data_IF_154385781569
#
_entry.id   IF_154385781569
#
_cell.length_a   1.000
_cell.length_b   1.000
_cell.length_c   1.000
_cell.angle_alpha   90.00
_cell.angle_beta   90.00
_cell.angle_gamma   90.00
#
_symmetry.space_group_name_H-M   'P 1'
#
loop_
_entity.id
_entity.type
_entity.pdbx_description
1 polymer ?
#
# COMPACT_ATOMS: atom_id res chain seq x y z
N UNK A 1 53.12 84.14 -9.13
CA UNK A 1 53.59 84.10 -10.14
C UNK A 1 54.29 83.06 -11.02
N UNK A 2 54.17 82.36 -11.49
CA UNK A 2 54.51 81.16 -12.18
C UNK A 2 54.92 80.11 -12.30
N UNK A 3 55.06 78.81 -12.83
CA UNK A 3 54.03 77.70 -12.58
C UNK A 3 55.22 76.57 -12.66
N UNK A 4 54.49 75.04 -12.84
CA UNK A 4 55.23 73.80 -12.37
C UNK A 4 55.81 73.23 -12.97
N UNK A 5 57.03 72.74 -12.62
CA UNK A 5 57.97 71.17 -13.44
C UNK A 5 56.76 70.07 -12.84
N UNK A 6 56.20 69.35 -13.72
CA UNK A 6 55.74 68.17 -14.37
C UNK A 6 57.01 67.07 -14.78
N UNK A 7 57.05 65.81 -14.69
CA UNK A 7 55.79 64.69 -14.49
C UNK A 7 56.00 63.47 -14.22
N UNK A 8 55.29 62.64 -13.59
CA UNK A 8 54.81 61.18 -14.28
C UNK A 8 54.15 60.32 -13.25
N UNK A 9 52.80 60.52 -14.56
CA UNK A 9 51.50 59.36 -13.25
C UNK A 9 51.94 58.17 -14.24
N UNK A 10 52.45 57.20 -13.33
CA UNK A 10 52.18 55.55 -14.02
C UNK A 10 50.96 55.17 -13.47
N UNK A 11 50.40 55.39 -15.06
CA UNK A 11 48.44 54.64 -14.48
C UNK A 11 48.87 53.05 -14.68
N UNK A 12 48.41 52.52 -13.34
CA UNK A 12 47.75 51.25 -13.46
C UNK A 12 46.49 50.83 -13.61
N UNK A 13 46.11 50.54 -14.90
CA UNK A 13 45.03 50.19 -14.75
C UNK A 13 44.90 48.74 -13.99
N UNK A 14 43.63 48.88 -13.00
CA UNK A 14 43.60 47.58 -12.61
C UNK A 14 42.17 47.18 -13.14
N UNK A 15 42.04 45.80 -13.54
CA UNK A 15 41.04 45.19 -14.20
C UNK A 15 40.29 44.69 -13.07
N UNK A 16 39.46 45.20 -12.52
CA UNK A 16 38.58 44.63 -11.65
C UNK A 16 37.47 43.58 -12.54
N UNK A 17 37.74 42.30 -11.62
CA UNK A 17 36.89 41.34 -12.37
C UNK A 17 35.67 41.34 -11.50
N UNK A 18 34.44 41.97 -11.67
CA UNK A 18 33.54 41.93 -10.86
C UNK A 18 32.85 40.90 -11.27
N UNK A 19 32.74 39.78 -10.34
CA UNK A 19 32.39 38.24 -9.97
C UNK A 19 30.81 38.42 -9.54
N UNK A 20 29.89 38.70 -9.94
CA UNK A 20 28.74 39.27 -9.40
C UNK A 20 28.10 37.53 -9.64
N UNK A 21 28.24 37.13 -8.08
CA UNK A 21 27.61 36.11 -7.35
C UNK A 21 26.42 36.51 -7.67
N UNK A 22 25.58 35.63 -8.30
CA UNK A 22 23.88 35.27 -8.16
C UNK A 22 23.35 34.54 -7.20
N UNK A 23 23.09 34.77 -6.25
CA UNK A 23 22.42 34.12 -5.03
C UNK A 23 21.46 32.61 -6.54
N UNK A 24 22.35 30.98 -6.40
CA UNK A 24 21.72 30.17 -6.90
C UNK A 24 20.73 29.95 -6.28
N UNK A 25 19.30 30.26 -6.14
CA UNK A 25 18.49 29.94 -5.41
C UNK A 25 17.85 28.67 -5.05
N UNK A 26 18.67 27.79 -4.31
CA UNK A 26 18.29 26.31 -4.10
C UNK A 26 17.59 25.87 -3.26
N UNK A 27 16.38 26.11 -3.29
CA UNK A 27 15.40 25.55 -3.00
C UNK A 27 14.49 24.59 -3.93
N UNK A 28 15.52 23.57 -4.38
CA UNK A 28 15.07 21.70 -3.79
C UNK A 28 14.31 21.32 -2.84
N UNK A 29 13.46 21.71 -2.78
CA UNK A 29 12.92 20.93 -1.54
C UNK A 29 12.11 19.63 -1.95
N UNK A 30 13.33 18.88 -1.87
CA UNK A 30 13.02 17.10 -1.95
C UNK A 30 11.95 17.32 -1.58
N UNK A 31 10.64 16.68 -2.04
CA UNK A 31 9.72 16.52 -1.62
C UNK A 31 10.39 14.70 -0.83
N UNK A 32 9.74 14.72 0.51
CA UNK A 32 9.85 13.18 0.80
C UNK A 32 9.31 11.96 -0.38
N UNK A 33 10.31 11.17 -0.39
CA UNK A 33 9.38 10.08 -0.97
C UNK A 33 8.37 10.00 -1.07
N UNK A 34 7.87 10.45 -2.34
CA UNK A 34 6.26 9.71 -2.61
C UNK A 34 6.13 8.36 -2.86
N UNK A 35 5.14 7.69 -3.01
CA UNK A 35 5.11 6.15 -4.14
C UNK A 35 4.86 6.82 -5.30
N UNK A 36 4.63 5.38 -6.14
CA UNK A 36 4.60 5.77 -7.52
C UNK A 36 2.99 6.67 -8.03
N UNK A 37 2.24 7.21 -6.98
CA UNK A 37 0.97 7.72 -7.19
C UNK A 37 -0.16 7.26 -7.37
N UNK A 38 0.05 5.66 -7.79
CA UNK A 38 -0.82 4.82 -7.95
C UNK A 38 -1.31 3.66 -6.68
N UNK A 39 -2.33 4.48 -6.34
CA UNK A 39 -3.51 3.25 -4.86
C UNK A 39 -3.94 2.11 -5.35
N UNK A 40 -3.50 0.82 -4.73
CA UNK A 40 -4.58 0.04 -5.12
C UNK A 40 -5.27 -0.45 -3.22
N UNK A 41 -6.25 -0.33 -2.88
CA UNK A 41 -7.19 -0.27 -1.63
C UNK A 41 -8.75 -1.20 -2.06
N UNK A 42 -8.92 -1.78 -0.73
CA UNK A 42 -9.68 -2.65 -0.53
C UNK A 42 -10.59 -2.64 1.04
N UNK A 43 -11.47 -2.14 1.27
CA UNK A 43 -11.94 -2.13 2.25
C UNK A 43 -12.80 -3.07 2.80
N UNK A 44 -12.81 -4.10 3.75
CA UNK A 44 -13.03 -5.27 4.02
C UNK A 44 -14.44 -5.01 4.30
N UNK A 45 -15.05 -4.14 5.27
CA UNK A 45 -16.54 -4.02 5.98
C UNK A 45 -17.40 -4.02 5.25
N UNK A 46 -17.03 -3.49 3.95
CA UNK A 46 -17.77 -2.82 2.43
C UNK A 46 -17.80 -3.82 1.66
N UNK A 47 -17.17 -4.13 1.35
CA UNK A 47 -16.29 -5.03 0.04
C UNK A 47 -16.13 -4.61 -1.32
N UNK A 48 -15.70 -3.19 -1.09
CA UNK A 48 -15.62 -2.37 -1.58
C UNK A 48 -14.13 -1.85 -2.17
N UNK A 49 -13.86 -1.77 -3.37
CA UNK A 49 -12.14 -1.95 -3.91
C UNK A 49 -12.16 -0.42 -4.66
N UNK A 50 -11.04 -0.26 -5.03
CA UNK A 50 -10.20 1.45 -5.61
C UNK A 50 -8.85 0.99 -6.23
N UNK A 51 -8.54 0.77 -7.70
CA UNK A 51 -7.34 0.88 -7.79
C UNK A 51 -7.12 2.37 -8.80
N UNK A 52 -6.69 3.44 -8.15
CA UNK A 52 -6.64 4.38 -8.83
C UNK A 52 -4.99 5.45 -8.78
N UNK A 53 -4.73 5.96 -9.83
CA UNK A 53 -3.59 7.10 -10.29
C UNK A 53 -3.95 8.37 -9.40
N UNK A 54 -3.59 9.14 -7.91
CA UNK A 54 -4.05 9.95 -7.51
C UNK A 54 -2.84 11.08 -7.82
N UNK A 55 -2.14 11.01 -8.15
CA UNK A 55 -0.84 12.21 -8.55
C UNK A 55 -0.63 11.67 -10.03
N UNK A 56 -0.34 12.65 -10.32
CA UNK A 56 0.15 12.77 -11.78
C UNK A 56 1.38 12.66 -12.07
N UNK A 57 2.34 12.44 -13.28
CA UNK A 57 4.03 12.51 -13.94
C UNK A 57 4.42 13.20 -13.11
N UNK A 58 3.79 14.82 -12.69
CA UNK A 58 4.67 15.53 -12.25
C UNK A 58 4.83 15.67 -10.68
N UNK A 59 4.11 14.74 -10.43
CA UNK A 59 3.60 13.95 -8.79
C UNK A 59 2.56 15.30 -8.37
N UNK A 60 2.01 15.95 -9.16
CA UNK A 60 0.77 16.66 -8.74
C UNK A 60 -1.02 15.92 -8.05
N UNK A 61 -1.47 15.98 -7.06
CA UNK A 61 -2.81 15.39 -6.46
C UNK A 61 -3.86 15.81 -7.62
N UNK A 62 -4.55 14.89 -7.92
CA UNK A 62 -5.30 14.70 -9.09
C UNK A 62 -7.21 14.46 -8.03
N UNK A 63 -7.74 15.93 -8.15
CA UNK A 63 -8.78 16.14 -6.65
C UNK A 63 -9.76 15.12 -7.11
N UNK A 64 -9.91 14.78 -8.15
CA UNK A 64 -11.44 13.82 -8.58
C UNK A 64 -10.64 12.21 -7.70
N UNK A 65 -9.51 12.20 -8.01
CA UNK A 65 -9.33 10.61 -7.28
C UNK A 65 -9.19 10.86 -5.61
N UNK A 66 -8.87 11.69 -5.52
CA UNK A 66 -8.67 12.18 -3.83
C UNK A 66 -10.40 12.10 -3.51
N UNK A 67 -11.05 12.45 -4.28
CA UNK A 67 -12.53 12.42 -3.53
C UNK A 67 -12.99 10.94 -3.53
N UNK A 68 -12.46 9.98 -4.73
CA UNK A 68 -12.80 8.82 -4.62
C UNK A 68 -12.35 7.92 -3.41
N UNK A 69 -11.14 8.30 -3.31
CA UNK A 69 -10.51 7.78 -2.02
C UNK A 69 -11.21 8.02 -0.89
N UNK A 70 -11.92 9.46 -0.37
CA UNK A 70 -12.28 9.60 0.52
C UNK A 70 -13.74 8.97 0.52
N UNK A 71 -14.39 8.97 -0.41
CA UNK A 71 -15.75 7.73 -0.76
C UNK A 71 -15.52 6.30 0.16
N UNK A 72 -14.04 6.56 -0.68
CA UNK A 72 -14.12 4.86 -0.59
C UNK A 72 -13.43 4.78 1.58
N UNK A 73 -13.31 5.98 1.75
CA UNK A 73 -12.35 5.84 2.94
C UNK A 73 -13.55 6.30 4.46
N UNK A 74 -14.68 6.60 3.76
CA UNK A 74 -16.04 6.96 4.59
C UNK A 74 -16.32 6.44 5.63
N UNK A 75 -17.10 7.31 6.37
CA UNK A 75 -17.35 6.35 8.21
C UNK A 75 -18.48 5.24 7.74
N UNK A 76 -18.14 4.37 8.83
CA UNK A 76 -19.69 3.41 8.46
C UNK A 76 -21.17 3.54 8.48
N UNK A 77 -21.21 5.32 9.08
CA UNK A 77 -22.48 5.77 8.79
C UNK A 77 -22.56 6.42 7.58
N UNK A 78 -21.46 6.29 6.68
CA UNK A 78 -22.00 7.14 5.38
C UNK A 78 -21.53 7.98 5.19
N UNK A 79 -21.14 9.21 6.59
CA UNK A 79 -20.50 10.12 6.15
C UNK A 79 -18.82 10.07 5.82
N UNK A 80 -18.80 11.15 5.02
CA UNK A 80 -17.60 11.70 4.25
C UNK A 80 -17.19 12.58 4.82
N UNK A 81 -15.38 12.77 4.30
CA UNK A 81 -14.59 13.69 4.68
C UNK A 81 -13.67 13.58 3.94
N UNK A 82 -13.02 14.66 3.63
CA UNK A 82 -11.50 14.92 3.03
C UNK A 82 -10.32 14.34 3.47
N UNK A 83 -9.96 13.58 2.86
CA UNK A 83 -8.76 12.65 3.25
C UNK A 83 -7.45 13.67 2.88
N UNK A 84 -6.50 13.84 4.41
CA UNK A 84 -5.48 14.25 3.81
C UNK A 84 -4.40 14.04 3.38
N UNK A 85 -3.74 14.67 2.38
CA UNK A 85 -2.88 13.63 1.21
C UNK A 85 -1.87 13.19 1.77
N UNK A 86 -1.21 13.75 2.98
CA UNK A 86 0.16 13.16 3.64
C UNK A 86 -0.24 11.65 4.06
N UNK A 87 -1.50 11.67 4.20
CA UNK A 87 -1.52 9.88 4.87
C UNK A 87 -1.53 8.99 3.53
N UNK A 88 -2.66 9.71 2.51
CA UNK A 88 -2.40 9.04 1.10
C UNK A 88 -1.05 8.34 1.05
N UNK A 89 -0.37 9.61 0.52
CA UNK A 89 1.01 9.86 0.02
C UNK A 89 1.60 8.39 1.10
N UNK A 90 1.38 8.89 2.26
CA UNK A 90 2.15 7.77 3.53
C UNK A 90 1.66 5.92 2.90
N UNK A 91 0.31 5.88 2.77
CA UNK A 91 -0.02 4.63 2.59
C UNK A 91 0.53 4.00 1.52
N UNK A 92 0.91 4.68 0.14
CA UNK A 92 1.24 4.36 -0.76
C UNK A 92 3.09 3.96 -0.64
N UNK A 93 3.74 5.11 -0.11
CA UNK A 93 4.87 4.49 0.31
C UNK A 93 4.91 3.26 0.92
N UNK A 94 4.16 3.21 1.84
CA UNK A 94 4.47 1.55 2.43
C UNK A 94 3.55 0.34 1.66
N UNK A 95 2.94 0.98 0.51
CA UNK A 95 2.31 -0.29 -0.66
C UNK A 95 3.23 -0.46 -1.73
N UNK A 96 4.22 0.58 -1.74
CA UNK A 96 5.51 0.30 -2.62
C UNK A 96 6.39 -0.71 -2.42
N UNK A 97 6.94 -0.23 -0.86
CA UNK A 97 7.89 -0.60 -0.36
C UNK A 97 7.64 -1.82 0.21
N UNK A 98 6.59 -2.77 0.40
CA UNK A 98 6.09 -4.07 0.57
C UNK A 98 5.94 -4.81 -1.04
N UNK A 99 5.54 -4.02 -1.87
CA UNK A 99 5.12 -4.50 -3.13
C UNK A 99 4.00 -4.96 -2.91
N UNK A 100 2.89 -4.56 -1.88
CA UNK A 100 1.56 -5.07 -1.00
C UNK A 100 0.85 -4.83 -2.72
N UNK A 101 0.23 -5.70 -3.36
CA UNK A 101 -0.71 -5.98 -3.99
C UNK A 101 -1.93 -4.96 -4.21
N UNK A 102 -2.96 -4.97 -3.10
CA UNK A 102 -3.49 -4.31 -2.35
C UNK A 102 -3.73 -3.80 -1.10
N UNK A 103 -3.85 -2.84 -0.63
CA UNK A 103 -3.72 -2.43 0.88
C UNK A 103 -4.99 -3.08 1.54
N UNK A 104 -5.37 -3.84 2.68
CA UNK A 104 -6.84 -3.88 3.22
C UNK A 104 -7.30 -2.50 4.08
N UNK A 105 -7.76 -1.88 3.64
CA UNK A 105 -8.63 -0.97 4.68
C UNK A 105 -9.31 -1.64 6.00
N UNK A 106 -9.11 -1.07 7.14
CA UNK A 106 -9.68 -1.81 8.11
C UNK A 106 -11.25 -0.09 8.89
N UNK A 107 -10.24 0.96 9.15
CA UNK A 107 -10.86 2.42 8.96
C UNK A 107 -10.10 3.49 8.34
N UNK A 108 -10.84 3.69 8.17
CA UNK A 108 -10.77 5.38 7.46
C UNK A 108 -10.97 6.58 8.68
N UNK A 109 -11.74 7.87 7.79
CA UNK A 109 -12.69 8.58 8.29
C UNK A 109 -13.58 8.12 9.23
N UNK A 110 -13.82 8.72 10.84
CA UNK A 110 -14.57 8.46 11.42
C UNK A 110 -15.44 9.49 11.45
N UNK A 111 -16.71 9.32 11.54
CA UNK A 111 -17.86 10.61 12.20
C UNK A 111 -17.86 11.02 13.59
N UNK A 112 -17.55 12.08 14.41
CA UNK A 112 -18.25 12.44 15.66
C UNK A 112 -19.29 11.64 16.28
N UNK A 113 -19.90 11.14 15.47
CA UNK A 113 -20.76 10.06 16.06
C UNK A 113 -20.45 8.77 16.29
N UNK A 114 -20.12 8.75 15.47
CA UNK A 114 -19.44 6.94 15.13
C UNK A 114 -18.46 6.75 16.12
N UNK A 115 -17.24 7.85 16.21
CA UNK A 115 -16.32 7.69 16.94
C UNK A 115 -16.74 7.44 18.97
N UNK A 116 -18.10 8.36 18.73
CA UNK A 116 -18.56 8.05 20.26
C UNK A 116 -19.07 7.27 20.62
N UNK A 117 -19.99 6.24 19.21
CA UNK A 117 -20.65 4.67 19.82
C UNK A 117 -19.56 4.02 20.05
N UNK A 118 -17.93 4.17 19.33
CA UNK A 118 -16.78 2.96 19.85
C UNK A 118 -16.89 3.61 21.41
N UNK A 119 -16.77 4.66 21.60
CA UNK A 119 -16.27 4.47 23.02
C UNK A 119 -17.33 3.77 23.98
N UNK A 120 -18.49 4.32 23.40
CA UNK A 120 -19.62 3.58 24.66
C UNK A 120 -20.00 2.23 24.67
N UNK A 121 -19.38 1.65 23.74
CA UNK A 121 -19.36 0.43 23.36
C UNK A 121 -17.65 -0.53 23.78
N UNK A 122 -16.78 0.59 24.43
CA UNK A 122 -16.02 -0.08 25.12
C UNK A 122 -14.45 -0.07 24.23
N UNK A 123 -14.31 0.76 23.27
CA UNK A 123 -13.47 0.34 22.45
C UNK A 123 -12.45 1.80 23.00
N UNK A 124 -11.39 1.46 23.44
CA UNK A 124 -10.41 2.19 23.53
C UNK A 124 -9.82 3.43 22.32
N UNK A 125 -10.66 4.51 22.22
CA UNK A 125 -10.84 5.55 21.15
C UNK A 125 -9.90 6.68 21.64
N UNK A 126 -9.20 7.50 21.07
CA UNK A 126 -9.11 9.01 21.38
C UNK A 126 -10.11 9.87 21.31
N UNK A 127 -10.45 10.76 22.17
CA UNK A 127 -11.63 11.67 21.95
C UNK A 127 -11.24 12.99 21.12
N UNK A 128 -9.96 12.79 20.56
CA UNK A 128 -9.43 13.74 19.29
C UNK A 128 -8.64 12.68 18.63
N UNK A 129 -9.43 11.77 18.32
CA UNK A 129 -8.79 11.16 16.97
C UNK A 129 -9.08 11.43 15.87
N UNK A 130 -7.67 11.54 14.93
CA UNK A 130 -7.20 11.48 13.88
C UNK A 130 -7.28 11.40 13.10
N UNK A 131 -8.51 9.78 13.17
CA UNK A 131 -9.59 9.38 12.00
C UNK A 131 -10.92 10.62 11.42
N UNK A 132 -10.97 10.87 13.20
CA UNK A 132 -11.91 12.31 12.52
C UNK A 132 -11.92 13.46 11.87
N UNK A 133 -9.91 13.67 11.64
CA UNK A 133 -9.60 14.69 10.80
C UNK A 133 -9.51 14.25 9.50
N UNK A 134 -9.57 12.95 9.06
CA UNK A 134 -9.14 12.74 7.52
C UNK A 134 -7.27 12.27 7.85
N UNK A 135 -7.08 12.17 9.12
CA UNK A 135 -5.52 12.26 9.09
C UNK A 135 -5.12 10.92 9.54
N UNK A 136 -6.08 9.99 9.51
CA UNK A 136 -5.24 8.51 10.14
C UNK A 136 -6.08 7.28 9.08
N UNK A 137 -5.51 6.15 9.30
CA UNK A 137 -5.86 5.39 8.41
C UNK A 137 -5.34 3.81 9.30
N UNK A 138 -6.30 3.03 9.40
CA UNK A 138 -6.27 1.82 10.17
C UNK A 138 -6.11 0.40 8.65
N UNK A 139 -5.01 0.10 8.24
CA UNK A 139 -4.50 -0.39 7.50
C UNK A 139 -4.20 -2.12 7.66
N UNK A 140 -4.36 -2.78 6.83
CA UNK A 140 -3.70 -4.19 6.95
C UNK A 140 -3.03 -5.13 5.97
N UNK A 141 -1.63 -5.29 5.72
CA UNK A 141 -0.74 -6.00 4.37
C UNK A 141 -0.68 -7.53 5.22
N UNK A 142 -1.27 -7.93 3.35
CA UNK A 142 -1.24 -9.30 3.61
C UNK A 142 0.04 -10.20 3.64
N UNK A 143 1.13 -9.31 3.19
CA UNK A 143 2.67 -9.87 2.36
C UNK A 143 3.77 -9.62 3.55
N UNK A 144 3.27 -8.96 4.63
CA UNK A 144 4.11 -8.80 6.09
C UNK A 144 3.35 -8.95 7.57
N UNK A 145 4.13 -8.56 8.43
CA UNK A 145 3.93 -8.94 9.59
C UNK A 145 3.28 -7.42 9.98
N UNK A 146 2.39 -6.90 11.32
CA UNK A 146 2.69 -6.02 11.66
C UNK A 146 3.95 -4.91 12.24
N UNK A 147 4.55 -5.55 12.93
CA UNK A 147 5.85 -5.23 13.33
C UNK A 147 6.30 -4.92 12.37
N UNK A 148 6.68 -5.45 11.05
CA UNK A 148 7.74 -4.92 9.76
C UNK A 148 6.77 -3.51 9.29
N UNK A 149 5.60 -3.81 9.12
CA UNK A 149 4.62 -2.37 8.52
C UNK A 149 5.19 -1.11 9.96
N UNK A 150 5.07 -1.76 10.90
CA UNK A 150 5.53 -0.59 12.00
C UNK A 150 6.60 0.05 12.30
N UNK A 151 7.60 -1.36 12.08
CA UNK A 151 9.21 -0.30 11.51
C UNK A 151 9.17 0.28 10.56
N UNK A 152 8.57 -0.03 9.71
CA UNK A 152 8.78 0.68 8.39
C UNK A 152 8.02 1.87 8.62
N UNK A 153 7.04 2.42 8.89
CA UNK A 153 6.43 3.33 9.35
C UNK A 153 6.66 4.20 9.85
N UNK A 154 7.25 3.97 11.34
CA UNK A 154 8.23 4.88 12.29
C UNK A 154 9.51 4.98 11.48
N UNK A 155 10.13 4.20 10.70
CA UNK A 155 11.30 4.98 9.87
C UNK A 155 11.13 6.08 8.82
N UNK A 156 10.14 6.08 8.20
CA UNK A 156 9.53 7.28 7.61
C UNK A 156 9.58 8.36 8.39
N UNK A 157 9.43 8.67 9.41
CA UNK A 157 9.15 9.79 10.49
C UNK A 157 7.81 10.50 10.56
N UNK A 158 6.70 10.01 10.03
CA UNK A 158 6.31 10.91 8.69
C UNK A 158 4.46 11.30 9.84
N UNK A 159 4.73 10.43 11.10
CA UNK A 159 3.44 10.92 11.92
C UNK A 159 3.19 9.56 13.06
N UNK A 160 2.58 9.47 13.70
CA UNK A 160 1.88 8.43 15.02
C UNK A 160 1.74 7.09 14.22
N UNK A 161 2.30 6.20 14.98
CA UNK A 161 2.18 4.46 14.50
C UNK A 161 1.33 4.06 15.33
N UNK A 162 0.40 2.99 15.50
CA UNK A 162 -0.20 2.60 16.07
C UNK A 162 0.12 0.99 15.90
N UNK A 163 0.67 0.00 16.66
CA UNK A 163 0.12 -1.74 15.82
C UNK A 163 -0.32 -2.46 16.70
N UNK A 164 -1.53 -3.16 16.39
CA UNK A 164 -2.27 -3.69 16.70
C UNK A 164 -2.43 -5.61 16.23
N UNK A 165 -1.72 -5.98 16.50
CA UNK A 165 -1.45 -7.64 16.01
C UNK A 165 -2.40 -8.42 16.35
N UNK A 166 -2.64 -8.41 17.45
CA UNK A 166 -4.29 -9.24 17.70
C UNK A 166 -5.76 -9.08 17.14
N UNK A 167 -5.83 -7.70 16.34
CA UNK A 167 -6.65 -7.41 15.49
C UNK A 167 -6.21 -7.34 13.93
N UNK A 168 -5.14 -7.34 13.65
CA UNK A 168 -4.27 -8.00 12.60
C UNK A 168 -4.33 -6.34 11.86
N UNK A 169 -3.55 -5.23 12.29
CA UNK A 169 -3.74 -3.79 11.87
C UNK A 169 -2.73 -3.31 11.94
N UNK A 170 -2.13 -1.85 11.48
CA UNK A 170 -1.47 -1.27 12.07
C UNK A 170 -2.48 0.65 11.69
N UNK A 171 -2.13 0.88 13.07
CA UNK A 171 -2.73 2.45 12.52
C UNK A 171 -2.03 3.19 12.23
N UNK A 172 -1.73 4.33 11.42
CA UNK A 172 -1.01 4.98 10.54
C UNK A 172 -1.63 6.63 10.89
N UNK A 173 -0.68 7.33 11.27
CA UNK A 173 -1.63 8.69 10.93
C UNK A 173 -0.04 10.25 10.52
N UNK A 174 -0.36 10.99 10.42
CA UNK A 174 -0.02 12.94 10.09
C UNK A 174 0.28 13.50 10.64
N UNK A 175 -0.03 13.07 12.31
CA UNK A 175 0.22 13.66 12.96
C UNK A 175 1.49 13.74 13.84
N UNK A 176 1.53 14.17 15.25
CA UNK A 176 2.97 14.43 16.00
C UNK A 176 3.48 12.67 15.85
N UNK A 177 5.01 12.79 15.17
CA UNK A 177 5.76 11.28 15.48
C UNK A 177 5.60 10.50 16.74
N UNK A 178 4.71 9.49 17.09
CA UNK A 178 4.77 9.01 18.57
C UNK A 178 3.96 7.33 17.72
N UNK A 179 4.44 6.53 19.09
CA UNK A 179 4.06 5.28 19.05
C UNK A 179 3.46 4.32 19.84
N UNK A 180 2.50 3.35 20.06
CA UNK A 180 1.46 2.73 20.94
C UNK A 180 1.30 1.76 20.37
N UNK A 181 1.04 0.38 21.09
CA UNK A 181 0.52 -0.83 20.88
C UNK A 181 1.42 -1.91 21.91
N UNK A 182 0.83 -3.02 21.62
CA UNK A 182 0.73 -3.83 22.56
C UNK A 182 0.88 -5.42 22.24
N UNK A 183 2.06 -6.65 21.97
CA UNK A 183 1.69 -7.67 21.95
C UNK A 183 2.83 -7.85 20.43
N UNK A 184 3.25 -8.73 20.23
CA UNK A 184 3.63 -9.34 19.19
C UNK A 184 3.05 -10.07 18.47
N UNK A 185 2.97 -9.87 16.87
CA UNK A 185 2.15 -10.21 15.95
C UNK A 185 2.38 -12.19 15.79
N UNK A 186 1.58 -13.15 15.99
CA UNK A 186 1.40 -14.63 15.66
C UNK A 186 1.54 -14.74 14.18
N UNK A 187 1.66 -13.59 13.06
CA UNK A 187 1.53 -14.10 11.93
C UNK A 187 2.99 -13.97 11.66
N UNK A 188 3.45 -15.00 10.94
CA UNK A 188 4.49 -15.97 10.33
C UNK A 188 4.64 -15.27 8.95
N UNK A 189 5.48 -14.65 7.85
CA UNK A 189 5.52 -14.61 6.72
C UNK A 189 4.71 -16.39 6.13
N UNK A 190 4.35 -15.88 5.23
CA UNK A 190 3.31 -17.42 4.69
C UNK A 190 4.19 -16.86 2.81
N UNK A 191 5.06 -17.81 2.66
CA UNK A 191 5.68 -18.15 1.34
C UNK A 191 6.52 -19.43 1.34
N UNK A 192 6.92 -19.32 0.09
CA UNK A 192 6.67 -21.02 -0.75
C UNK A 192 7.74 -21.75 0.14
N UNK A 193 8.45 -21.20 1.49
CA UNK A 193 8.84 -21.75 2.83
C UNK A 193 8.15 -22.93 3.39
N UNK A 194 6.92 -22.42 3.35
CA UNK A 194 5.74 -23.61 3.54
C UNK A 194 5.13 -24.77 2.00
N UNK A 195 5.81 -24.72 0.82
CA UNK A 195 5.69 -25.43 0.26
C UNK A 195 6.07 -27.28 0.48
N UNK A 196 5.53 -27.95 0.87
CA UNK A 196 6.03 -29.40 1.09
C UNK A 196 5.41 -30.60 0.23
N UNK A 197 4.95 -30.23 -0.20
CA UNK A 197 4.26 -31.39 -1.84
C UNK A 197 5.06 -31.29 -2.66
N UNK A 198 4.87 -32.92 -3.38
CA UNK A 198 5.70 -33.32 -4.05
C UNK A 198 5.62 -32.66 -5.88
N UNK A 199 4.21 -31.88 -5.85
CA UNK A 199 4.20 -31.43 -7.45
C UNK A 199 4.39 -30.00 -7.35
N UNK A 200 4.93 -29.51 -8.52
CA UNK A 200 5.61 -28.44 -9.25
C UNK A 200 4.27 -27.47 -9.69
N UNK A 201 3.57 -27.05 -9.14
CA UNK A 201 2.36 -26.10 -9.56
C UNK A 201 3.07 -24.46 -10.49
N UNK A 202 2.49 -24.40 -11.60
CA UNK A 202 3.15 -23.37 -11.86
C UNK A 202 1.98 -22.38 -12.63
N UNK A 203 1.64 -21.03 -12.51
CA UNK A 203 0.54 -20.58 -13.28
C UNK A 203 1.13 -20.06 -14.50
N UNK A 204 0.37 -19.63 -15.44
CA UNK A 204 0.59 -18.75 -16.37
C UNK A 204 0.76 -17.38 -16.37
N UNK A 205 0.42 -16.49 -15.05
CA UNK A 205 0.55 -15.23 -14.85
C UNK A 205 0.60 -15.26 -13.01
N UNK A 206 1.06 -14.53 -12.60
CA UNK A 206 1.09 -13.88 -11.48
C UNK A 206 -0.09 -12.81 -11.39
N UNK A 207 -1.00 -12.20 -11.73
CA UNK A 207 -1.58 -11.23 -11.96
C UNK A 207 -2.89 -11.83 -12.81
N UNK A 208 -4.09 -11.65 -12.29
CA UNK A 208 -5.76 -12.03 -12.84
C UNK A 208 -6.33 -10.47 -12.72
N UNK A 209 -6.87 -10.36 -13.60
CA UNK A 209 -8.24 -8.99 -13.63
C UNK A 209 -9.50 -10.25 -13.68
N UNK A 210 -10.84 -9.49 -13.48
CA UNK A 210 -12.06 -9.85 -13.49
C UNK A 210 -12.79 -10.62 -15.23
N UNK A 211 -12.82 -11.93 -15.20
CA UNK A 211 -12.96 -11.96 -16.49
C UNK A 211 -12.04 -13.33 -17.09
N UNK A 212 -10.54 -13.15 -16.68
CA UNK A 212 -9.88 -13.83 -16.70
C UNK A 212 -9.83 -15.41 -16.87
N UNK A 213 -8.88 -16.14 -17.62
CA UNK A 213 -8.57 -17.65 -17.15
C UNK A 213 -7.23 -18.00 -16.84
N UNK A 214 -6.93 -18.54 -15.68
CA UNK A 214 -5.67 -18.77 -15.17
C UNK A 214 -5.27 -20.18 -15.51
N UNK A 215 -4.52 -20.45 -16.36
CA UNK A 215 -3.75 -21.81 -16.38
C UNK A 215 -2.69 -22.24 -15.37
N UNK A 216 -2.96 -23.71 -15.16
CA UNK A 216 -1.72 -23.96 -14.21
C UNK A 216 -1.24 -25.17 -14.27
N UNK A 217 -0.06 -25.34 -14.94
CA UNK A 217 1.21 -26.58 -15.06
C UNK A 217 1.84 -27.12 -14.07
N UNK A 218 1.54 -28.18 -14.10
CA UNK A 218 1.23 -29.53 -12.77
C UNK A 218 2.58 -30.75 -13.01
N UNK A 219 3.58 -30.53 -12.44
CA UNK A 219 4.75 -31.80 -12.64
C UNK A 219 4.83 -32.33 -11.36
N UNK A 220 4.86 -33.37 -11.47
CA UNK A 220 4.63 -34.56 -12.72
C UNK A 220 3.18 -34.57 -12.72
N UNK A 221 2.30 -34.80 -13.81
CA UNK A 221 1.32 -34.80 -14.43
C UNK A 221 0.35 -35.88 -14.01
N UNK A 222 -0.77 -35.27 -13.53
CA UNK A 222 -1.51 -36.06 -12.63
C UNK A 222 -2.92 -36.70 -13.38
N UNK A 223 -3.48 -37.40 -13.51
CA UNK A 223 -4.95 -37.71 -14.11
C UNK A 223 -6.40 -37.57 -13.81
N UNK A 224 -6.14 -36.87 -11.92
CA UNK A 224 -6.91 -36.61 -11.39
C UNK A 224 -6.01 -35.37 -10.48
N UNK A 225 -6.82 -34.20 -10.19
CA UNK A 225 -6.47 -33.47 -8.88
C UNK A 225 -7.77 -32.73 -7.63
N UNK A 226 -7.33 -32.70 -6.76
CA UNK A 226 -8.00 -32.41 -5.69
C UNK A 226 -7.87 -31.00 -5.93
N UNK A 227 -8.46 -29.85 -5.80
CA UNK A 227 -7.59 -28.82 -5.49
C UNK A 227 -8.29 -27.55 -5.01
N UNK A 228 -7.65 -27.08 -4.16
CA UNK A 228 -8.54 -25.46 -3.35
C UNK A 228 -8.09 -24.57 -3.47
N UNK A 229 -8.61 -23.81 -4.68
CA UNK A 229 -8.21 -22.31 -4.77
C UNK A 229 -8.23 -21.42 -3.28
N UNK A 230 -7.07 -20.86 -2.70
CA UNK A 230 -7.14 -20.34 -1.37
C UNK A 230 -6.42 -18.86 -1.58
N UNK A 231 -7.52 -18.26 -0.89
CA UNK A 231 -7.20 -16.76 -0.63
C UNK A 231 -6.32 -16.33 0.78
N UNK A 232 -5.00 -15.39 0.50
CA UNK A 232 -4.51 -15.67 2.01
C UNK A 232 -5.74 -14.31 2.67
N UNK A 233 -5.46 -14.13 3.66
CA UNK A 233 -6.79 -13.62 4.15
C UNK A 233 -6.12 -13.51 5.63
N UNK A 234 -5.31 -12.38 6.29
CA UNK A 234 -4.83 -11.77 7.56
C UNK A 234 -4.11 -13.14 8.42
N UNK A 235 -3.44 -13.05 7.61
CA UNK A 235 -1.96 -14.25 8.28
C UNK A 235 -2.02 -15.63 7.70
N UNK A 236 -3.38 -15.93 7.29
CA UNK A 236 -4.05 -17.53 6.93
C UNK A 236 -4.48 -17.18 5.25
N UNK A 237 -4.26 -18.90 4.99
CA UNK A 237 -4.84 -18.88 3.59
C UNK A 237 -6.15 -19.75 3.60
N UNK A 238 -7.22 -19.13 3.53
CA UNK A 238 -8.68 -19.77 3.40
C UNK A 238 -9.15 -19.93 2.05
N UNK A 239 -9.51 -21.38 2.30
CA UNK A 239 -10.25 -21.88 0.78
C UNK A 239 -11.44 -20.68 0.38
N UNK A 240 -11.53 -20.46 -0.85
CA UNK A 240 -12.16 -19.70 -1.23
C UNK A 240 -12.98 -20.45 -2.67
N UNK A 241 -12.24 -21.12 -3.52
CA UNK A 241 -12.63 -22.32 -3.91
C UNK A 241 -12.51 -23.61 -3.94
N UNK A 242 -13.04 -24.63 -4.03
CA UNK A 242 -12.23 -26.25 -4.48
C UNK A 242 -13.02 -27.52 -5.02
N UNK A 243 -12.42 -27.86 -5.78
CA UNK A 243 -12.91 -28.79 -6.73
C UNK A 243 -12.48 -30.31 -6.92
N UNK A 244 -12.88 -30.85 -7.67
CA UNK A 244 -11.82 -32.19 -8.03
C UNK A 244 -12.11 -32.05 -9.53
N UNK A 245 -11.45 -32.22 -10.38
CA UNK A 245 -10.65 -32.28 -11.93
C UNK A 245 -10.58 -33.08 -12.35
N UNK A 246 -10.69 -33.66 -13.55
CA UNK A 246 -10.00 -34.85 -14.31
C UNK A 246 -8.79 -34.14 -15.22
N UNK A 247 -7.82 -34.00 -15.49
CA UNK A 247 -6.42 -33.57 -16.40
C UNK A 247 -6.16 -34.55 -17.08
N UNK A 248 -5.93 -34.05 -18.46
CA UNK A 248 -5.34 -34.60 -19.46
C UNK A 248 -4.01 -34.00 -19.39
N UNK A 249 -2.88 -34.86 -19.55
CA UNK A 249 -1.52 -34.14 -19.55
C UNK A 249 -1.39 -33.38 -17.43
N UNK A 250 -0.57 -32.71 -18.02
CA UNK A 250 0.15 -31.58 -16.87
C UNK A 250 -0.88 -30.54 -17.00
N UNK A 251 -1.51 -29.99 -17.88
CA UNK A 251 -2.29 -28.84 -18.02
C UNK A 251 -3.83 -28.24 -16.88
N UNK A 252 -4.01 -27.54 -16.27
CA UNK A 252 -5.12 -27.26 -15.56
C UNK A 252 -5.40 -26.02 -15.77
N UNK A 253 -7.03 -25.63 -15.81
CA UNK A 253 -7.44 -24.16 -15.85
C UNK A 253 -8.36 -23.84 -15.57
N UNK A 254 -8.41 -23.21 -14.39
CA UNK A 254 -9.52 -22.15 -13.86
C UNK A 254 -10.11 -21.07 -14.53
N UNK A 255 -11.69 -21.35 -14.66
CA UNK A 255 -12.05 -20.34 -15.75
C UNK A 255 -13.01 -19.39 -14.81
N UNK A 256 -13.30 -18.09 -15.48
CA UNK A 256 -14.07 -17.15 -15.04
C UNK A 256 -14.88 -16.95 -13.92
N UNK A 257 -15.67 -18.84 -14.42
CA UNK A 257 -17.05 -18.91 -13.35
C UNK A 257 -16.62 -18.73 -11.71
N UNK A 258 -15.45 -19.26 -11.80
CA UNK A 258 -14.78 -19.68 -10.31
C UNK A 258 -14.14 -18.36 -9.86
N UNK A 259 -13.73 -17.41 -10.54
CA UNK A 259 -12.96 -16.00 -10.50
C UNK A 259 -13.52 -15.06 -9.95
N UNK A 260 -14.49 -14.84 -10.95
CA UNK A 260 -15.51 -14.37 -10.77
C UNK A 260 -16.14 -13.17 -8.86
N UNK A 261 -16.32 -14.48 -8.30
CA UNK A 261 -17.17 -13.65 -7.21
C UNK A 261 -15.71 -13.33 -6.15
N UNK A 262 -14.79 -13.89 -6.24
CA UNK A 262 -13.30 -13.64 -5.42
C UNK A 262 -13.29 -12.15 -5.23
N UNK A 263 -13.02 -11.88 -4.02
CA UNK A 263 -12.19 -10.31 -3.91
C UNK A 263 -10.46 -9.95 -4.11
N UNK A 264 -10.71 -8.36 -4.07
CA UNK A 264 -9.12 -8.66 -4.62
C UNK A 264 -8.02 -9.18 -3.64
N UNK A 265 -7.07 -9.03 -4.16
CA UNK A 265 -6.00 -9.63 -3.17
C UNK A 265 -4.61 -10.90 -3.14
N UNK A 266 -4.49 -11.97 -2.57
CA UNK A 266 -3.67 -12.46 -2.71
C UNK A 266 -4.02 -13.90 -2.74
N UNK A 267 -3.94 -14.97 -4.00
CA UNK A 267 -4.52 -16.05 -4.34
C UNK A 267 -3.22 -17.06 -4.52
N UNK A 268 -3.55 -18.78 -4.37
CA UNK A 268 -2.70 -19.90 -4.86
C UNK A 268 -3.76 -20.76 -4.94
N UNK A 269 -2.97 -21.71 -5.91
CA UNK A 269 -3.91 -23.23 -5.80
C UNK A 269 -3.33 -23.57 -4.93
N UNK A 270 -3.68 -24.89 -4.46
CA UNK A 270 -3.08 -25.83 -3.55
C UNK A 270 -3.74 -27.36 -3.95
N UNK A 271 -2.79 -28.16 -3.63
CA UNK A 271 -3.31 -29.98 -4.26
C UNK A 271 -2.73 -30.43 -3.46
N UNK A 272 -3.12 -31.08 -2.39
CA UNK A 272 -2.94 -31.40 -1.15
C UNK A 272 -1.86 -30.87 -0.53
N UNK A 273 -0.86 -31.14 -0.33
CA UNK A 273 0.39 -30.37 0.61
C UNK A 273 1.05 -28.83 -0.61
N UNK A 274 1.05 -29.29 -1.56
CA UNK A 274 1.73 -29.02 -3.32
C UNK A 274 0.86 -27.53 -3.39
N UNK A 275 2.33 -26.23 -3.64
CA UNK A 275 1.71 -24.69 -3.45
C UNK A 275 1.54 -24.41 -5.00
N UNK A 276 1.05 -23.50 -5.56
CA UNK A 276 1.41 -22.90 -7.04
C UNK A 276 2.38 -21.57 -5.94
N UNK A 277 2.72 -21.24 -7.21
CA UNK A 277 3.19 -19.81 -7.10
C UNK A 277 2.25 -19.16 -7.22
N UNK A 278 2.25 -17.54 -5.86
CA UNK A 278 0.99 -16.44 -6.13
C UNK A 278 0.69 -15.81 -6.87
N UNK A 279 -0.65 -16.02 -6.58
CA UNK A 279 -1.64 -14.73 -8.13
C UNK A 279 -2.04 -13.77 -7.52
N UNK A 280 -2.40 -12.45 -7.89
CA UNK A 280 -2.38 -11.24 -7.85
C UNK A 280 -4.13 -10.56 -8.05
N UNK A 281 -5.29 -10.98 -7.71
CA UNK A 281 -6.55 -10.39 -8.34
C UNK A 281 -6.12 -8.59 -8.26
N UNK A 282 -6.25 -8.15 -9.16
CA UNK A 282 -6.59 -6.62 -9.43
C UNK A 282 -7.56 -6.55 -10.21
N UNK A 283 -8.30 -5.29 -10.41
CA UNK A 283 -9.06 -4.71 -11.12
C UNK A 283 -8.48 -4.67 -12.50
N UNK A 284 -9.13 -3.97 -13.56
CA UNK A 284 -8.56 -3.56 -14.85
C UNK A 284 -8.67 -2.04 -14.62
N UNK A 285 -7.39 -1.58 -15.16
CA UNK A 285 -7.31 -0.08 -14.86
C UNK A 285 -8.27 1.12 -15.78
#
# INVERSE_FOLDING_TARGET
MTPPKQHLIKSFIIFSLAIMCTPISLLAQTQPPHGDGILSLYYDARKESLTIQFRDQNGTPIPKALQKIAHLLRSPDNQEHPINIDVVDLVDTIQDHFHEPVIEIISGYRSPAYNHNLKETGHSVANESLHMQGMAIDIHLDTTTEENVRDYALSLHRGGVGWYPQNDFVHIDVGPVRTWGHAESKRKFVGLNNNTGPLEIRSNTNRYFPNDSISFTIEPPENSIKWALERFDRGDWKTTASSKSTIHGNRFTITNAILKPLPLGRYRLKIGNSLSNELYRKEKN
#
